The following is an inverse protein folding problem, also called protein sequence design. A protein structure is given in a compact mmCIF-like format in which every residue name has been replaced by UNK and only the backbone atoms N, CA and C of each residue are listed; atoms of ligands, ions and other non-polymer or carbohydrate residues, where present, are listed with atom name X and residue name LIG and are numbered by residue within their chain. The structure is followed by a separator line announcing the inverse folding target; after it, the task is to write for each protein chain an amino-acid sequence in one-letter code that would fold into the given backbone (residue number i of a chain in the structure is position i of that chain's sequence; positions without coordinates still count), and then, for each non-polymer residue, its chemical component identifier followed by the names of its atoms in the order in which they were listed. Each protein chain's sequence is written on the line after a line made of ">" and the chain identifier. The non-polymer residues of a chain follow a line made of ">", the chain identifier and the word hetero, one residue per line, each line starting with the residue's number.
data_IF_241926714340
#
_entry.id   IF_241926714340
#
_cell.length_a   1.000
_cell.length_b   1.000
_cell.length_c   1.000
_cell.angle_alpha   90.00
_cell.angle_beta   90.00
_cell.angle_gamma   90.00
#
_symmetry.space_group_name_H-M   'P 1'
#
loop_
_entity.id
_entity.type
_entity.pdbx_description
1 polymer ?
#
# COMPACT_ATOMS: atom_id res chain seq x y z
N UNK A 1 45.29 -38.12 -16.26
CA UNK A 1 44.63 -36.92 -15.66
C UNK A 1 43.58 -36.84 -16.77
N UNK A 2 42.31 -38.45 -16.29
CA UNK A 2 41.28 -38.19 -17.51
C UNK A 2 40.08 -37.20 -16.89
N UNK A 3 39.92 -36.34 -17.80
CA UNK A 3 38.44 -35.08 -17.42
C UNK A 3 37.48 -36.31 -17.48
N UNK A 4 36.46 -35.84 -16.27
CA UNK A 4 35.01 -36.16 -15.90
C UNK A 4 34.73 -36.18 -17.63
N UNK A 5 34.34 -37.53 -18.43
CA UNK A 5 33.05 -37.50 -19.03
C UNK A 5 31.60 -36.73 -18.99
N UNK A 6 31.39 -35.93 -18.97
CA UNK A 6 30.47 -35.10 -18.87
C UNK A 6 29.04 -36.08 -20.19
N UNK A 7 28.21 -37.25 -19.27
CA UNK A 7 27.42 -37.77 -20.25
C UNK A 7 26.25 -36.82 -20.29
N UNK A 8 25.86 -36.44 -21.66
CA UNK A 8 25.16 -34.50 -21.80
C UNK A 8 23.61 -35.72 -21.50
N UNK A 9 23.23 -35.29 -20.09
CA UNK A 9 21.81 -35.60 -19.79
C UNK A 9 20.55 -34.79 -20.50
N UNK A 10 19.62 -35.22 -21.42
CA UNK A 10 18.34 -35.05 -22.15
C UNK A 10 17.95 -34.40 -21.53
N UNK A 11 18.06 -33.04 -22.32
CA UNK A 11 17.30 -31.57 -21.62
C UNK A 11 15.88 -31.85 -21.88
N UNK A 12 15.40 -32.38 -20.96
CA UNK A 12 13.42 -32.05 -21.24
C UNK A 12 13.18 -30.84 -21.82
N UNK A 13 12.28 -31.54 -23.22
CA UNK A 13 11.78 -31.16 -23.81
C UNK A 13 10.52 -30.42 -23.18
N UNK A 14 9.96 -29.05 -23.53
CA UNK A 14 8.70 -28.37 -22.64
C UNK A 14 7.45 -29.02 -23.50
N UNK A 15 6.62 -29.81 -22.68
CA UNK A 15 5.24 -30.18 -23.07
C UNK A 15 4.46 -29.04 -23.71
N UNK A 16 4.77 -27.98 -22.87
CA UNK A 16 3.33 -27.24 -23.10
C UNK A 16 4.77 -25.45 -23.12
N UNK A 17 4.16 -24.57 -24.01
CA UNK A 17 4.55 -23.38 -24.80
C UNK A 17 5.00 -22.74 -23.32
N UNK A 18 6.34 -22.50 -23.09
CA UNK A 18 6.40 -21.29 -22.08
C UNK A 18 5.84 -19.90 -21.85
N UNK A 19 5.43 -19.18 -23.28
CA UNK A 19 4.86 -18.48 -23.23
C UNK A 19 3.50 -18.34 -22.86
N UNK A 20 2.94 -19.63 -22.82
CA UNK A 20 1.61 -19.72 -22.19
C UNK A 20 1.46 -19.77 -20.42
N UNK A 21 2.62 -20.21 -20.01
CA UNK A 21 2.32 -19.99 -18.41
C UNK A 21 2.88 -18.41 -17.69
N UNK A 22 4.02 -18.12 -18.91
CA UNK A 22 4.63 -16.67 -18.09
C UNK A 22 4.02 -15.52 -18.72
N UNK A 23 3.32 -14.24 -18.15
CA UNK A 23 2.42 -13.20 -18.54
C UNK A 23 2.78 -12.27 -19.42
N UNK A 24 4.43 -12.90 -19.89
CA UNK A 24 5.35 -12.00 -20.83
C UNK A 24 5.27 -10.69 -20.47
N UNK A 25 6.02 -9.75 -21.09
CA UNK A 25 5.89 -8.39 -21.16
C UNK A 25 4.63 -7.74 -20.58
N UNK A 26 3.62 -7.73 -21.25
CA UNK A 26 2.39 -7.46 -21.12
C UNK A 26 2.10 -7.91 -20.20
N UNK A 27 1.77 -8.71 -19.36
CA UNK A 27 1.32 -9.00 -18.06
C UNK A 27 2.43 -8.43 -17.03
N UNK A 28 3.29 -8.27 -16.97
CA UNK A 28 4.11 -7.54 -16.20
C UNK A 28 3.97 -5.95 -16.09
N UNK A 29 3.28 -5.36 -16.67
CA UNK A 29 3.24 -3.91 -17.53
C UNK A 29 1.83 -3.61 -16.61
N UNK A 30 0.76 -4.47 -16.44
CA UNK A 30 -0.83 -4.64 -15.86
C UNK A 30 -0.65 -4.74 -14.66
N UNK A 31 0.58 -5.43 -13.80
CA UNK A 31 1.09 -5.89 -12.79
C UNK A 31 1.24 -4.95 -12.31
N UNK A 32 2.00 -3.84 -12.86
CA UNK A 32 3.04 -2.54 -12.22
C UNK A 32 1.87 -1.40 -12.12
N UNK A 33 0.85 -1.44 -13.20
CA UNK A 33 0.15 -0.30 -13.04
C UNK A 33 -0.90 -0.52 -12.29
N UNK A 34 -1.36 -2.09 -11.90
CA UNK A 34 -2.29 -2.33 -11.07
C UNK A 34 -1.49 -1.86 -9.55
N UNK A 35 -0.17 -1.97 -9.34
CA UNK A 35 0.63 -1.96 -7.98
C UNK A 35 -0.24 -0.08 -7.80
N UNK A 36 0.36 0.59 -8.54
CA UNK A 36 0.74 1.92 -8.68
C UNK A 36 -0.96 2.73 -8.42
N UNK A 37 -1.96 1.83 -9.29
CA UNK A 37 -3.19 2.14 -8.92
C UNK A 37 -3.69 1.90 -7.60
N UNK A 38 -3.35 1.05 -6.24
CA UNK A 38 -3.35 0.37 -5.55
C UNK A 38 -2.98 1.72 -4.40
N UNK A 39 -1.37 2.01 -4.90
CA UNK A 39 -0.81 2.73 -3.86
C UNK A 39 -1.21 3.98 -4.41
N UNK A 40 -1.82 4.69 -5.32
CA UNK A 40 -2.56 6.24 -5.74
C UNK A 40 -3.80 5.94 -4.59
N UNK A 41 -4.53 4.91 -4.62
CA UNK A 41 -5.95 5.08 -3.56
C UNK A 41 -5.41 4.78 -2.09
N UNK A 42 -4.43 4.46 -1.77
CA UNK A 42 -3.44 4.35 -0.28
C UNK A 42 -3.51 5.85 0.12
N UNK A 43 -2.63 6.17 -0.82
CA UNK A 43 -2.48 7.82 -0.96
C UNK A 43 -3.62 8.78 -0.52
N UNK A 44 -4.73 8.54 -1.57
CA UNK A 44 -6.02 9.18 -1.92
C UNK A 44 -6.37 8.94 0.02
N UNK A 45 -6.64 7.56 0.23
CA UNK A 45 -7.38 7.52 1.41
C UNK A 45 -6.43 7.96 2.65
N UNK A 46 -5.30 8.24 2.72
CA UNK A 46 -4.78 8.58 4.29
C UNK A 46 -4.54 10.30 3.53
N UNK A 47 -4.56 10.53 2.75
CA UNK A 47 -4.72 12.63 2.94
C UNK A 47 -6.16 12.53 3.06
N UNK A 48 -7.44 11.74 2.64
CA UNK A 48 -8.35 11.99 2.80
C UNK A 48 -9.02 11.71 4.42
N UNK A 49 -8.22 10.95 4.53
CA UNK A 49 -8.41 10.51 6.81
C UNK A 49 -7.73 11.99 7.49
N UNK A 50 -6.40 11.94 7.01
CA UNK A 50 -6.04 13.38 7.57
C UNK A 50 -6.49 14.94 7.48
N UNK A 51 -7.03 14.69 6.24
CA UNK A 51 -7.76 15.84 6.48
C UNK A 51 -9.26 15.96 7.19
N UNK A 52 -9.85 14.72 7.35
CA UNK A 52 -11.08 14.80 8.29
C UNK A 52 -10.82 14.67 10.16
N UNK A 53 -9.80 13.87 10.09
CA UNK A 53 -9.23 14.20 11.40
C UNK A 53 -8.82 15.15 11.95
N UNK A 54 -7.93 16.40 11.20
CA UNK A 54 -7.45 17.49 11.67
C UNK A 54 -8.59 18.17 12.18
N UNK A 55 -9.72 18.29 11.32
CA UNK A 55 -11.18 19.10 12.13
C UNK A 55 -11.52 18.62 13.19
N UNK A 56 -11.64 17.86 13.30
CA UNK A 56 -12.05 17.13 14.60
C UNK A 56 -11.54 17.70 15.71
N UNK A 57 -9.93 16.94 15.93
CA UNK A 57 -9.29 17.51 16.94
C UNK A 57 -8.90 18.97 17.68
N UNK A 58 -9.29 19.93 15.95
CA UNK A 58 -8.73 21.26 16.37
C UNK A 58 -10.45 21.92 16.78
N UNK A 59 -11.81 21.33 16.34
CA UNK A 59 -12.50 21.79 17.00
C UNK A 59 -12.85 21.18 18.32
N UNK A 60 -12.20 19.76 18.81
CA UNK A 60 -12.83 19.52 20.53
C UNK A 60 -11.43 20.19 21.10
N UNK A 61 -10.29 20.39 20.84
CA UNK A 61 -9.70 21.49 21.63
C UNK A 61 -10.08 22.61 22.01
N UNK A 62 -10.71 23.60 21.14
CA UNK A 62 -11.48 24.95 20.87
C UNK A 62 -12.93 24.65 22.12
N UNK A 63 -13.61 23.25 21.72
CA UNK A 63 -15.02 22.92 22.86
C UNK A 63 -14.32 22.75 24.56
N UNK A 64 -13.07 21.80 24.12
CA UNK A 64 -12.62 21.75 25.92
C UNK A 64 -11.93 23.06 26.38
N UNK A 65 -11.29 24.09 25.51
CA UNK A 65 -11.00 25.50 26.34
C UNK A 65 -12.37 26.12 26.46
N UNK A 66 -13.25 26.09 25.93
CA UNK A 66 -14.72 26.45 25.69
C UNK A 66 -15.34 26.19 27.28
N UNK A 67 -15.16 25.25 27.32
CA UNK A 67 -16.35 24.18 28.69
C UNK A 67 -15.49 24.64 29.91
N UNK A 68 -13.89 24.59 29.88
CA UNK A 68 -12.81 25.22 30.35
C UNK A 68 -13.19 26.86 31.14
N UNK A 69 -13.89 27.62 30.41
CA UNK A 69 -13.80 28.86 30.31
C UNK A 69 -15.01 29.48 30.94
N UNK A 70 -16.59 28.11 30.78
CA UNK A 70 -17.33 28.61 31.16
C UNK A 70 -17.60 27.79 32.52
N UNK A 71 -16.79 26.76 33.39
CA UNK A 71 -16.47 26.14 34.02
C UNK A 71 -15.81 27.37 35.04
N UNK A 72 -14.73 28.07 34.58
CA UNK A 72 -14.20 28.62 35.08
C UNK A 72 -14.87 29.80 36.29
N UNK A 73 -15.96 30.62 35.26
CA UNK A 73 -16.93 31.51 35.49
C UNK A 73 -17.69 31.31 36.76
N UNK A 74 -18.04 29.77 37.02
CA UNK A 74 -19.25 29.38 37.43
C UNK A 74 -18.44 28.98 39.35
N UNK A 75 -17.51 29.77 39.97
CA UNK A 75 -16.97 30.01 41.12
C UNK A 75 -17.88 30.09 41.77
N UNK A 76 -18.95 30.00 42.93
CA UNK A 76 -19.81 30.64 43.70
C UNK A 76 -19.04 31.26 44.68
N UNK A 77 -19.28 33.29 44.43
CA UNK A 77 -19.09 33.89 45.40
C UNK A 77 -19.64 33.63 46.91
#
# INVERSE_FOLDING_TARGET
>A
MSFLSSTPVPTPSPTIDPALVTPGTAGWIVVVLLAVAVALLAIDMLRRVRRVKYREEINEALDAEQAAAEDGDVSPR
#
